data_IF_467179311396
#
_entry.id   IF_467179311396
#
_cell.length_a   1.000
_cell.length_b   1.000
_cell.length_c   1.000
_cell.angle_alpha   90.00
_cell.angle_beta   90.00
_cell.angle_gamma   90.00
#
_symmetry.space_group_name_H-M   'P 1'
#
loop_
_entity.id
_entity.type
_entity.pdbx_description
1 polymer ?
#
# COMPACT_ATOMS: atom_id res chain seq x y z
N UNK A 1 -15.83 18.39 5.78
CA UNK A 1 -16.61 17.32 5.73
C UNK A 1 -16.26 16.20 6.09
N UNK A 2 -16.30 15.41 7.79
CA UNK A 2 -15.88 14.00 7.29
C UNK A 2 -17.05 12.74 7.28
N UNK A 3 -16.73 12.39 6.22
CA UNK A 3 -17.68 10.90 5.62
C UNK A 3 -17.74 10.29 7.14
N UNK A 4 -18.54 10.05 7.02
CA UNK A 4 -19.16 8.83 7.95
C UNK A 4 -18.50 7.50 7.08
N UNK A 5 -18.18 6.23 7.55
CA UNK A 5 -18.15 5.67 6.12
C UNK A 5 -19.37 4.65 6.18
N UNK A 6 -19.89 4.43 4.83
CA UNK A 6 -21.43 4.10 4.68
C UNK A 6 -21.33 2.74 5.19
N UNK A 7 -20.49 1.79 5.21
CA UNK A 7 -20.15 0.59 5.60
C UNK A 7 -21.06 -0.04 6.98
N UNK A 8 -22.24 -0.44 7.11
CA UNK A 8 -22.65 -0.76 7.97
C UNK A 8 -22.34 -2.21 8.77
N UNK A 9 -22.29 -2.97 8.18
CA UNK A 9 -21.77 -4.53 8.43
C UNK A 9 -20.27 -4.75 7.40
N UNK A 10 -19.65 -5.66 8.10
CA UNK A 10 -17.97 -5.80 7.52
C UNK A 10 -18.13 -7.31 7.52
N UNK A 11 -18.48 -8.03 8.63
CA UNK A 11 -18.63 -9.61 8.93
C UNK A 11 -20.04 -9.57 9.67
N UNK A 12 -20.12 -10.67 9.37
CA UNK A 12 -21.45 -11.73 10.04
C UNK A 12 -21.58 -12.59 9.93
N UNK A 13 -21.18 -13.81 11.43
CA UNK A 13 -21.53 -14.78 11.87
C UNK A 13 -22.74 -15.00 12.51
N UNK A 14 -22.71 -16.27 12.59
CA UNK A 14 -23.70 -17.34 13.46
C UNK A 14 -23.66 -18.65 13.47
N UNK A 15 -24.85 -19.25 14.40
CA UNK A 15 -24.94 -20.46 14.31
C UNK A 15 -25.85 -20.98 13.73
N UNK A 16 -25.78 -22.42 12.85
CA UNK A 16 -26.96 -22.64 12.17
C UNK A 16 -26.92 -24.02 11.47
N UNK A 17 -26.92 -25.05 13.17
CA UNK A 17 -27.59 -26.17 12.96
C UNK A 17 -28.70 -26.59 12.56
N UNK A 18 -29.92 -26.08 12.38
CA UNK A 18 -31.02 -26.33 11.92
C UNK A 18 -30.36 -26.13 9.85
N UNK A 19 -29.43 -25.48 9.48
CA UNK A 19 -29.73 -25.22 8.34
C UNK A 19 -29.39 -26.41 7.69
N UNK A 20 -28.45 -27.34 8.10
CA UNK A 20 -27.99 -28.56 7.99
C UNK A 20 -29.11 -29.33 7.40
N UNK A 21 -29.68 -29.53 8.69
CA UNK A 21 -31.03 -30.52 7.98
C UNK A 21 -32.13 -30.17 7.98
N UNK A 22 -32.15 -28.82 7.31
CA UNK A 22 -33.39 -28.59 6.33
C UNK A 22 -32.60 -28.80 4.62
N UNK A 23 -31.18 -28.92 5.07
CA UNK A 23 -30.29 -29.44 3.61
C UNK A 23 -30.34 -30.90 3.05
N UNK A 24 -31.18 -31.63 4.42
CA UNK A 24 -30.94 -32.92 4.37
C UNK A 24 -30.13 -33.73 4.83
N UNK A 25 -29.03 -33.53 5.59
CA UNK A 25 -28.04 -33.68 6.36
C UNK A 25 -28.51 -33.95 7.69
N UNK A 26 -27.60 -34.55 8.07
CA UNK A 26 -27.52 -35.05 9.66
C UNK A 26 -27.64 -33.81 10.65
N UNK A 27 -28.52 -33.95 12.04
CA UNK A 27 -28.41 -33.11 12.77
C UNK A 27 -26.99 -32.89 13.73
N UNK A 28 -26.10 -31.98 13.10
CA UNK A 28 -25.31 -31.56 13.33
C UNK A 28 -24.72 -29.66 13.28
N UNK A 29 -23.86 -29.62 15.02
CA UNK A 29 -23.59 -28.17 15.25
C UNK A 29 -22.62 -27.59 14.38
N UNK A 30 -23.23 -26.39 13.89
CA UNK A 30 -22.71 -25.89 12.93
C UNK A 30 -22.28 -24.34 13.20
N UNK A 31 -21.10 -23.68 13.25
CA UNK A 31 -21.09 -21.85 13.41
C UNK A 31 -20.46 -21.76 12.22
N UNK A 32 -20.51 -20.42 11.42
CA UNK A 32 -19.68 -19.78 10.45
C UNK A 32 -19.40 -18.41 9.99
N UNK A 33 -19.19 -17.68 9.54
CA UNK A 33 -18.46 -16.35 9.56
C UNK A 33 -18.66 -16.36 8.07
N UNK A 34 -18.93 -15.01 7.89
CA UNK A 34 -19.15 -14.36 6.20
C UNK A 34 -18.31 -13.15 6.36
N UNK A 35 -17.37 -12.79 5.60
CA UNK A 35 -17.03 -11.63 5.42
C UNK A 35 -17.30 -11.15 4.02
N UNK A 36 -17.39 -9.53 4.10
CA UNK A 36 -17.57 -9.34 2.45
C UNK A 36 -16.24 -8.60 2.04
N UNK A 37 -15.68 -9.12 1.95
CA UNK A 37 -14.27 -8.93 1.24
C UNK A 37 -14.06 -7.40 0.28
N UNK A 38 -15.28 -7.57 -0.71
CA UNK A 38 -15.38 -6.42 -1.45
C UNK A 38 -15.64 -4.61 -0.83
N UNK A 39 -16.10 -4.96 0.52
CA UNK A 39 -16.48 -3.53 1.63
C UNK A 39 -15.53 -3.54 2.44
N UNK A 40 -14.31 -4.65 2.59
CA UNK A 40 -13.20 -4.34 3.67
C UNK A 40 -12.03 -4.04 2.69
N UNK A 41 -11.79 -4.04 1.50
CA UNK A 41 -11.18 -3.80 0.54
C UNK A 41 -11.78 -1.92 0.46
N UNK A 42 -12.88 -1.38 0.02
CA UNK A 42 -13.15 -0.01 0.04
C UNK A 42 -12.77 0.72 0.98
N UNK A 43 -13.20 -0.34 2.26
CA UNK A 43 -12.93 0.58 3.88
C UNK A 43 -11.76 0.80 4.14
N UNK A 44 -11.03 -0.10 4.02
CA UNK A 44 -9.17 -0.11 3.48
C UNK A 44 -8.57 0.89 2.65
N UNK A 45 -9.44 1.05 1.65
CA UNK A 45 -8.96 2.04 0.74
C UNK A 45 -9.28 3.60 1.14
N UNK A 46 -10.58 3.60 1.75
CA UNK A 46 -10.82 4.82 2.08
C UNK A 46 -9.93 5.63 3.13
N UNK A 47 -9.17 4.87 4.45
CA UNK A 47 -8.54 5.03 5.08
C UNK A 47 -7.18 5.40 4.99
N UNK A 48 -7.03 4.94 3.81
CA UNK A 48 -5.61 5.46 3.45
C UNK A 48 -5.42 7.00 2.96
N UNK A 49 -4.54 7.81 3.07
CA UNK A 49 -4.17 8.58 1.63
C UNK A 49 -4.15 7.91 0.15
N UNK A 50 -3.95 9.18 -0.69
CA UNK A 50 -4.12 8.58 -1.89
C UNK A 50 -2.82 8.18 -2.42
N UNK A 51 -1.63 7.60 -1.40
CA UNK A 51 -0.60 7.65 -1.75
C UNK A 51 -0.72 6.15 -2.60
N UNK A 52 -0.44 6.62 -3.87
CA UNK A 52 0.01 5.78 -5.33
C UNK A 52 -0.09 4.35 -4.94
N UNK A 53 -0.35 3.98 -3.59
CA UNK A 53 0.55 2.12 -3.19
C UNK A 53 -0.49 1.25 -4.19
N UNK A 54 -0.68 1.24 -5.39
CA UNK A 54 -1.28 -0.14 -5.85
C UNK A 54 -0.49 -1.28 -5.80
N UNK A 55 -1.51 -1.98 -5.13
CA UNK A 55 -1.19 -3.16 -4.74
C UNK A 55 -0.80 -3.44 -6.21
N UNK A 56 0.72 -4.54 -6.53
CA UNK A 56 0.82 -5.46 -7.73
C UNK A 56 1.67 -4.41 -8.79
N UNK A 57 3.42 -3.85 -8.05
CA UNK A 57 3.73 -4.07 -9.23
C UNK A 57 5.09 -5.26 -8.67
N UNK A 58 4.93 -6.40 -8.01
CA UNK A 58 5.69 -7.69 -8.38
C UNK A 58 7.35 -7.07 -8.67
N UNK A 59 7.25 -6.04 -9.42
CA UNK A 59 9.02 -6.14 -10.04
C UNK A 59 8.84 -5.20 -9.66
N UNK A 60 10.72 -5.43 -8.89
CA UNK A 60 11.54 -4.46 -8.23
C UNK A 60 12.47 -4.02 -9.10
N UNK A 61 12.90 -4.20 -10.53
CA UNK A 61 13.98 -4.22 -11.09
C UNK A 61 13.31 -4.05 -13.24
N UNK A 62 13.45 -2.33 -13.44
CA UNK A 62 13.14 -3.07 -14.54
C UNK A 62 14.36 -2.71 -15.47
N UNK A 63 14.76 -3.41 -16.55
CA UNK A 63 16.11 -3.16 -17.20
C UNK A 63 15.59 -2.68 -18.46
N UNK A 64 16.24 -1.50 -18.96
CA UNK A 64 16.00 -0.69 -20.07
C UNK A 64 17.84 -0.21 -20.68
N UNK A 65 17.68 -0.41 -22.06
CA UNK A 65 18.49 -0.08 -23.34
C UNK A 65 18.78 0.45 -23.90
N UNK A 66 19.32 1.12 -24.62
CA UNK A 66 19.19 1.56 -26.24
C UNK A 66 18.79 0.50 -26.74
N UNK A 67 18.30 0.28 -28.55
CA UNK A 67 17.86 -0.51 -29.08
C UNK A 67 18.51 -1.37 -29.90
N UNK A 68 19.66 -1.73 -30.39
CA UNK A 68 20.92 -2.37 -30.28
C UNK A 68 21.25 -3.47 -28.93
N UNK A 69 20.80 -3.65 -28.20
CA UNK A 69 21.41 -4.22 -26.95
C UNK A 69 20.34 -5.08 -25.79
N UNK A 70 19.64 -6.48 -27.14
CA UNK A 70 18.81 -6.91 -26.34
C UNK A 70 19.46 -8.12 -26.01
N UNK A 71 20.75 -8.63 -26.50
CA UNK A 71 21.03 -10.01 -25.67
C UNK A 71 21.82 -9.47 -24.75
N UNK A 72 21.81 -8.26 -24.04
CA UNK A 72 22.49 -8.38 -22.68
C UNK A 72 21.69 -7.50 -21.63
N UNK A 73 20.41 -7.09 -22.33
CA UNK A 73 19.59 -7.00 -21.84
C UNK A 73 18.57 -7.84 -21.39
N UNK A 74 18.53 -9.22 -22.17
CA UNK A 74 18.33 -10.55 -21.67
C UNK A 74 19.06 -11.07 -20.66
N UNK A 75 20.59 -11.10 -20.60
CA UNK A 75 21.71 -11.51 -19.78
C UNK A 75 21.49 -11.20 -18.59
N UNK A 76 21.27 -9.63 -18.59
CA UNK A 76 21.22 -9.18 -16.81
C UNK A 76 19.80 -9.25 -16.55
N UNK A 77 18.67 -9.81 -17.39
CA UNK A 77 17.75 -10.04 -16.53
C UNK A 77 17.45 -11.46 -15.93
N UNK A 78 17.95 -12.36 -16.56
CA UNK A 78 18.51 -13.50 -16.86
C UNK A 78 19.29 -13.52 -14.94
N UNK A 79 20.35 -12.75 -15.11
CA UNK A 79 21.00 -13.10 -13.55
C UNK A 79 20.31 -12.59 -12.57
N UNK A 80 19.37 -11.42 -12.80
CA UNK A 80 18.69 -10.91 -11.44
C UNK A 80 17.72 -12.36 -11.05
N UNK A 81 17.04 -12.50 -12.19
CA UNK A 81 16.26 -14.09 -11.91
C UNK A 81 16.86 -14.90 -11.10
N UNK A 82 17.76 -15.76 -11.76
CA UNK A 82 18.84 -16.43 -10.94
C UNK A 82 19.22 -16.03 -9.41
N UNK A 83 19.10 -15.29 -9.15
CA UNK A 83 19.34 -14.47 -7.86
C UNK A 83 17.94 -13.89 -7.12
N UNK A 84 16.70 -14.47 -7.51
CA UNK A 84 16.28 -14.02 -6.93
C UNK A 84 15.14 -12.87 -6.92
N UNK A 85 16.09 -12.55 -8.16
CA UNK A 85 15.08 -10.57 -7.83
C UNK A 85 13.99 -10.60 -8.87
N UNK A 86 13.04 -9.99 -8.86
CA UNK A 86 11.75 -9.79 -9.84
C UNK A 86 12.24 -8.84 -10.73
N UNK A 87 12.55 -9.39 -11.66
CA UNK A 87 12.90 -8.20 -12.81
C UNK A 87 12.26 -8.14 -14.01
N UNK A 88 11.96 -6.87 -15.01
CA UNK A 88 11.26 -7.30 -16.62
C UNK A 88 12.17 -6.22 -17.43
N UNK A 89 11.98 -6.66 -18.45
CA UNK A 89 13.07 -5.91 -19.39
C UNK A 89 11.82 -4.81 -20.53
N UNK A 90 12.15 -4.35 -20.57
CA UNK A 90 11.67 -2.88 -21.72
C UNK A 90 11.96 -3.32 -23.18
N UNK A 91 10.91 -3.16 -24.07
CA UNK A 91 11.02 -3.85 -25.34
C UNK A 91 10.61 -2.52 -26.46
N UNK A 92 10.61 -2.02 -26.18
CA UNK A 92 10.23 -1.02 -26.83
C UNK A 92 10.50 0.54 -26.55
N UNK A 93 11.00 1.69 -27.61
CA UNK A 93 10.84 3.08 -27.85
C UNK A 93 12.48 3.20 -27.02
N UNK A 94 12.43 4.37 -26.90
CA UNK A 94 13.80 5.55 -26.71
C UNK A 94 14.36 5.06 -25.16
N UNK A 95 15.47 5.08 -24.40
CA UNK A 95 15.83 5.14 -23.17
C UNK A 95 14.87 5.73 -22.42
N UNK A 96 14.34 7.40 -22.56
CA UNK A 96 13.23 8.01 -22.11
C UNK A 96 12.02 7.51 -21.90
N UNK A 97 11.73 7.11 -22.53
CA UNK A 97 10.06 6.24 -22.69
C UNK A 97 10.21 5.01 -21.88
N UNK A 98 11.62 4.28 -22.17
CA UNK A 98 11.39 2.98 -21.29
C UNK A 98 10.98 3.62 -19.87
N UNK A 99 11.89 4.59 -19.34
CA UNK A 99 12.12 4.83 -17.83
C UNK A 99 10.79 5.62 -17.23
N UNK A 100 9.96 6.56 -18.32
CA UNK A 100 8.81 6.80 -18.14
C UNK A 100 7.65 5.63 -17.64
N UNK A 101 7.82 4.20 -18.67
CA UNK A 101 7.01 3.29 -18.81
C UNK A 101 7.63 2.75 -17.43
N UNK A 102 8.74 2.30 -16.64
CA UNK A 102 9.31 1.92 -15.56
C UNK A 102 8.54 2.63 -14.59
N UNK A 103 8.35 3.96 -14.49
CA UNK A 103 7.95 4.76 -13.49
C UNK A 103 6.35 4.71 -13.23
N UNK A 104 5.45 4.71 -14.11
CA UNK A 104 4.36 4.56 -14.58
C UNK A 104 3.87 3.09 -13.70
N UNK A 105 4.69 2.20 -13.95
CA UNK A 105 4.59 0.91 -13.66
C UNK A 105 5.02 0.93 -12.20
N UNK A 106 5.55 1.90 -11.88
CA UNK A 106 5.65 1.78 -10.09
C UNK A 106 6.88 0.96 -9.37
N UNK A 107 7.85 0.55 -10.77
CA UNK A 107 9.23 0.11 -10.48
C UNK A 107 10.02 0.49 -9.01
N UNK A 108 10.82 -0.18 -8.45
CA UNK A 108 11.80 0.74 -7.47
C UNK A 108 13.15 0.92 -7.94
N UNK A 109 13.05 0.34 -9.19
CA UNK A 109 15.03 0.52 -9.72
C UNK A 109 14.75 0.42 -10.89
N UNK A 110 15.38 1.47 -11.73
CA UNK A 110 15.76 1.35 -13.18
C UNK A 110 16.64 0.98 -13.88
N UNK A 111 17.39 -0.04 -14.44
CA UNK A 111 18.65 -0.48 -14.70
C UNK A 111 19.28 0.01 -16.23
N UNK A 112 19.90 0.74 -16.86
CA UNK A 112 20.11 1.16 -18.08
C UNK A 112 21.26 0.97 -18.55
N UNK A 113 21.67 0.27 -19.30
CA UNK A 113 23.04 -0.42 -20.31
C UNK A 113 23.20 0.36 -20.78
N UNK A 114 24.80 0.84 -20.92
CA UNK A 114 25.13 1.14 -21.82
C UNK A 114 25.25 0.68 -23.43
N UNK A 115 25.60 1.90 -24.32
CA UNK A 115 25.86 0.82 -25.80
C UNK A 115 26.86 0.13 -26.01
N UNK A 116 27.69 -0.07 -25.06
CA UNK A 116 28.97 -1.48 -24.94
C UNK A 116 28.30 -2.18 -23.89
N UNK A 117 27.64 -2.07 -23.19
CA UNK A 117 27.34 -3.19 -22.02
C UNK A 117 28.41 -3.30 -20.88
N UNK A 118 29.60 -2.39 -21.05
CA UNK A 118 30.46 -2.67 -19.66
C UNK A 118 30.01 -2.21 -18.43
N UNK A 119 29.33 -1.05 -18.68
CA UNK A 119 28.61 -0.23 -17.47
C UNK A 119 26.68 -0.44 -17.77
N UNK A 120 26.57 -0.37 -16.27
CA UNK A 120 25.06 -0.55 -16.08
C UNK A 120 24.73 0.48 -15.02
N UNK A 121 23.93 1.59 -15.49
CA UNK A 121 23.74 3.02 -14.50
C UNK A 121 22.17 2.21 -14.05
N UNK A 122 22.07 2.76 -13.17
CA UNK A 122 21.41 2.31 -11.95
C UNK A 122 20.90 3.25 -11.02
N UNK A 123 19.39 3.75 -11.28
CA UNK A 123 18.21 4.55 -10.76
C UNK A 123 17.28 4.04 -10.05
N UNK A 124 17.42 4.80 -8.94
CA UNK A 124 16.26 4.34 -8.07
C UNK A 124 15.11 5.59 -8.13
N UNK A 125 13.78 4.80 -8.57
CA UNK A 125 12.87 5.64 -9.36
C UNK A 125 12.13 6.68 -7.58
N UNK A 126 12.28 5.71 -6.25
CA UNK A 126 12.14 6.22 -5.47
C UNK A 126 12.87 7.39 -4.32
N UNK A 127 14.14 7.65 -5.13
CA UNK A 127 15.01 8.65 -4.06
C UNK A 127 15.28 9.34 -5.81
N UNK A 128 15.57 10.61 -5.45
CA UNK A 128 15.50 11.70 -6.43
C UNK A 128 16.67 12.04 -6.80
N UNK A 129 17.69 11.44 -6.18
CA UNK A 129 19.45 11.65 -6.54
C UNK A 129 19.84 10.56 -6.81
N UNK A 130 20.24 8.99 -6.88
CA UNK A 130 20.59 8.53 -6.88
C UNK A 130 20.88 7.81 -8.16
N UNK A 131 21.91 8.07 -9.11
CA UNK A 131 21.69 7.36 -10.49
C UNK A 131 23.82 6.86 -10.21
N UNK A 132 23.54 5.76 -10.34
CA UNK A 132 25.28 5.32 -10.18
C UNK A 132 25.48 4.39 -10.80
N UNK A 133 26.78 4.77 -11.93
CA UNK A 133 27.27 3.43 -12.79
C UNK A 133 28.22 2.86 -12.48
N UNK A 134 27.66 1.32 -12.59
CA UNK A 134 28.55 -0.04 -11.89
C UNK A 134 29.02 -0.12 -13.09
N UNK A 135 29.99 -1.29 -13.32
CA UNK A 135 30.05 -2.43 -13.97
C UNK A 135 29.14 -3.65 -14.01
N UNK A 136 29.50 -4.05 -15.20
CA UNK A 136 28.07 -5.36 -15.77
C UNK A 136 28.30 -5.96 -14.47
N UNK A 137 29.57 -6.58 -14.22
CA UNK A 137 30.19 -7.69 -13.41
C UNK A 137 29.26 -7.91 -12.04
N UNK A 138 29.31 -6.48 -11.43
CA UNK A 138 29.29 -6.02 -10.11
C UNK A 138 27.22 -5.39 -9.75
N UNK A 139 27.09 -5.20 -11.22
CA UNK A 139 25.36 -4.50 -11.24
C UNK A 139 24.58 -5.19 -10.06
N UNK A 140 24.56 -7.03 -10.48
CA UNK A 140 23.36 -7.34 -9.43
C UNK A 140 23.62 -7.43 -7.80
N UNK A 141 24.82 -7.72 -7.85
CA UNK A 141 25.59 -7.19 -6.19
C UNK A 141 24.96 -5.86 -6.06
N UNK A 142 25.11 -4.65 -6.55
CA UNK A 142 25.12 -3.43 -6.23
C UNK A 142 23.02 -3.50 -6.06
N UNK A 143 22.71 -3.69 -7.36
CA UNK A 143 20.93 -3.76 -7.12
C UNK A 143 20.61 -4.28 -5.84
N UNK A 144 20.63 -5.38 -5.68
CA UNK A 144 20.51 -6.33 -4.46
C UNK A 144 20.77 -5.56 -3.10
N UNK A 145 21.48 -4.30 -3.01
CA UNK A 145 21.91 -3.49 -1.89
C UNK A 145 21.02 -2.70 -1.73
N UNK A 146 20.80 -1.94 -3.12
CA UNK A 146 19.62 -0.77 -3.26
C UNK A 146 18.17 -1.31 -2.60
N UNK A 147 18.02 -2.53 -3.17
CA UNK A 147 16.43 -3.34 -2.83
C UNK A 147 16.41 -3.44 -1.11
N UNK A 148 17.76 -4.33 -0.64
CA UNK A 148 17.67 -4.33 0.81
C UNK A 148 17.55 -3.04 1.06
N UNK A 149 18.31 -2.26 1.03
CA UNK A 149 18.03 -1.00 1.67
C UNK A 149 16.80 0.15 1.48
N UNK A 150 15.99 -0.08 0.44
CA UNK A 150 14.63 0.39 0.57
C UNK A 150 13.95 -0.57 1.18
N UNK A 151 13.92 -1.40 1.16
CA UNK A 151 13.09 -2.56 2.21
C UNK A 151 12.90 -2.14 3.59
N UNK A 152 14.13 -1.96 4.16
CA UNK A 152 14.54 -1.81 5.77
C UNK A 152 14.07 -0.84 5.86
N UNK A 153 13.23 0.05 5.08
CA UNK A 153 12.75 2.24 5.11
C UNK A 153 11.55 1.90 4.83
N UNK A 154 10.76 0.69 4.32
CA UNK A 154 9.39 0.74 3.79
C UNK A 154 9.07 0.51 5.21
N UNK A 155 9.51 -0.53 5.88
CA UNK A 155 9.00 -1.49 7.33
C UNK A 155 9.14 0.06 8.83
N UNK A 156 10.02 0.46 8.75
CA UNK A 156 10.22 2.03 9.44
C UNK A 156 9.05 2.80 9.66
N UNK A 157 7.78 2.88 8.39
CA UNK A 157 6.49 3.93 8.90
C UNK A 157 5.28 3.97 9.23
N UNK A 158 5.32 2.92 10.38
CA UNK A 158 3.98 2.60 11.08
C UNK A 158 3.92 3.64 12.10
N UNK A 159 3.95 4.94 11.84
CA UNK A 159 3.39 6.13 12.90
C UNK A 159 1.85 5.58 14.12
N UNK A 160 2.81 5.08 14.82
CA UNK A 160 1.10 4.88 15.68
C UNK A 160 0.30 6.61 15.95
N UNK A 161 -0.77 5.97 15.30
CA UNK A 161 -2.02 7.17 15.83
C UNK A 161 -1.97 7.51 16.95
N UNK A 162 -1.67 8.96 17.26
CA UNK A 162 -1.78 10.04 18.88
C UNK A 162 -3.03 9.59 19.25
N UNK A 163 -3.48 9.11 19.83
CA UNK A 163 -5.14 8.69 20.04
C UNK A 163 -5.85 10.56 21.06
N UNK A 164 -6.46 11.23 20.01
CA UNK A 164 -6.94 12.34 20.88
C UNK A 164 -7.66 11.96 21.66
N UNK A 165 -7.20 12.69 22.72
CA UNK A 165 -7.97 12.35 24.02
C UNK A 165 -9.13 13.60 23.59
N UNK A 166 -10.28 12.87 23.97
CA UNK A 166 -11.43 13.74 23.71
C UNK A 166 -11.20 14.89 25.51
N UNK A 167 -11.58 16.27 24.97
CA UNK A 167 -12.10 17.11 26.02
C UNK A 167 -13.16 16.82 26.70
N UNK A 168 -13.22 16.70 28.69
CA UNK A 168 -14.27 16.27 29.05
C UNK A 168 -15.27 17.49 29.18
N UNK A 169 -16.53 17.25 28.81
CA UNK A 169 -17.50 18.18 29.20
C UNK A 169 -18.13 18.44 30.11
N UNK A 170 -17.48 19.53 31.09
CA UNK A 170 -17.70 19.66 32.55
C UNK A 170 -19.30 20.19 32.87
N UNK A 171 -19.87 19.07 33.62
CA UNK A 171 -21.21 19.39 33.96
C UNK A 171 -20.96 20.49 35.12
N UNK A 172 -21.49 21.64 34.45
CA UNK A 172 -22.36 22.39 35.93
C UNK A 172 -23.70 22.52 36.64
N UNK A 173 -23.93 21.80 37.09
CA UNK A 173 -25.24 22.35 38.26
C UNK A 173 -25.40 23.70 38.18
N UNK A 174 -26.73 23.93 38.12
CA UNK A 174 -26.88 25.25 39.09
C UNK A 174 -27.68 24.73 39.92
N UNK A 175 -27.44 25.60 41.17
CA UNK A 175 -28.10 25.90 42.48
C UNK A 175 -28.29 26.94 42.88
N UNK A 176 -29.34 27.68 43.42
CA UNK A 176 -30.00 28.43 44.18
C UNK A 176 -30.19 29.50 43.95
N UNK A 177 -31.72 30.24 44.25
CA UNK A 177 -32.36 31.46 43.97
C UNK A 177 -31.75 32.60 44.85
N UNK A 178 -32.27 33.52 44.66
CA UNK A 178 -33.09 34.54 45.36
C UNK A 178 -34.54 34.95 44.69
N UNK A 179 -35.74 34.85 45.62
CA UNK A 179 -36.29 35.65 46.60
C UNK A 179 -36.82 36.73 46.57
N UNK A 180 -37.81 37.07 47.19
CA UNK A 180 -38.91 37.57 47.49
C UNK A 180 -40.09 38.04 46.12
N UNK A 181 -41.55 38.07 46.59
CA UNK A 181 -42.26 38.62 46.99
C UNK A 181 -42.84 40.44 47.38
N UNK A 182 -43.97 40.49 46.36
CA UNK A 182 -45.21 40.77 46.84
C UNK A 182 -46.20 41.54 46.06
N UNK A 183 -47.07 40.89 45.79
CA UNK A 183 -48.38 41.54 46.32
C UNK A 183 -49.10 42.16 45.55
N UNK A 184 -50.61 40.95 44.95
CA UNK A 184 -51.97 42.13 44.49
C UNK A 184 -52.66 41.57 43.60
N UNK A 185 -53.64 40.51 43.56
CA UNK A 185 -54.97 41.25 44.08
C UNK A 185 -55.81 42.20 43.07
N UNK A 186 -56.80 42.06 42.13
CA UNK A 186 -58.08 41.80 41.58
C UNK A 186 -58.76 41.29 40.66
N UNK A 187 -59.29 40.73 41.40
CA UNK A 187 -60.98 40.08 40.40
C UNK A 187 -61.09 40.36 39.12
#
# INVERSE_FOLDING_TARGET
QVSTPRHSVLMRGGRFDSLLVASGGERRVACGLTIATKRLLEAAAEGRPSSSTRPGNELEVCVCSPESSLAQRMQLVSLLWREGVRADLSHEGDPGSQVAQAAMLGVAIVAMLSEHGDTVTIKALRRKEEQEEVPFADAVKHIKQVLHAQSLRSIGRFKPRQGSSSPQAERRVPDQLPGNANTALKV
#
